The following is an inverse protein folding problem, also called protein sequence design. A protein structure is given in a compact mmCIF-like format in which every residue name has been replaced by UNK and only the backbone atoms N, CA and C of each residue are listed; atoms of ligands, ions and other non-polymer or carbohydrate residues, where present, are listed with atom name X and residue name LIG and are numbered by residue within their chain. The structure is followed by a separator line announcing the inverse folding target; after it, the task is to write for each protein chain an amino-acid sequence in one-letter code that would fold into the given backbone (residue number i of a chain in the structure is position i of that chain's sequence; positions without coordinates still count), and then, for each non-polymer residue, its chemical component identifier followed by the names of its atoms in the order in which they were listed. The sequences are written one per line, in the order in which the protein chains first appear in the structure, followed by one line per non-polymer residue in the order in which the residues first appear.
data_IF_954977686100
#
_entry.id   IF_954977686100
#
_cell.length_a   1.000
_cell.length_b   1.000
_cell.length_c   1.000
_cell.angle_alpha   90.00
_cell.angle_beta   90.00
_cell.angle_gamma   90.00
#
_symmetry.space_group_name_H-M   'P 1'
#
loop_
_entity.id
_entity.type
_entity.pdbx_description
1 polymer ?
#
# COMPACT_ATOMS: atom_id res chain seq x y z
N UNK A 1 21.62 16.31 8.16
CA UNK A 1 21.79 15.13 9.07
C UNK A 1 20.83 14.30 8.60
N UNK A 2 21.07 13.44 7.72
CA UNK A 2 20.74 12.63 6.69
C UNK A 2 19.90 11.83 7.78
N UNK A 3 18.69 11.55 7.83
CA UNK A 3 17.92 10.51 8.39
C UNK A 3 18.13 9.49 7.24
N UNK A 4 18.85 8.41 7.79
CA UNK A 4 18.65 6.98 7.24
C UNK A 4 17.37 6.62 6.64
N UNK A 5 17.63 6.19 5.37
CA UNK A 5 16.25 5.80 5.03
C UNK A 5 15.47 4.50 5.42
N UNK A 6 14.51 4.00 6.27
CA UNK A 6 13.76 3.60 7.02
C UNK A 6 14.40 1.88 5.87
N UNK A 7 15.01 1.06 6.96
CA UNK A 7 15.88 -0.50 6.03
C UNK A 7 14.78 -0.95 5.58
N UNK A 8 13.66 -1.43 5.21
CA UNK A 8 13.07 -2.16 5.00
C UNK A 8 13.56 -3.90 4.92
N UNK A 9 12.70 -4.76 5.39
CA UNK A 9 13.04 -6.29 5.43
C UNK A 9 11.85 -6.46 4.65
N UNK A 10 11.01 -5.76 4.67
CA UNK A 10 9.43 -6.51 4.38
C UNK A 10 8.87 -5.51 3.68
N UNK A 11 8.02 -5.69 2.36
CA UNK A 11 7.18 -4.98 1.77
C UNK A 11 5.99 -6.12 2.02
N UNK A 12 4.91 -5.49 2.17
CA UNK A 12 3.50 -5.80 1.83
C UNK A 12 2.53 -5.10 1.04
N UNK A 13 2.26 -5.50 -0.09
CA UNK A 13 1.26 -4.84 -0.23
C UNK A 13 -0.44 -5.85 -0.70
N UNK A 14 -1.05 -4.36 -0.03
CA UNK A 14 -2.62 -5.03 0.12
C UNK A 14 -3.55 -4.55 -0.85
N UNK A 15 -4.44 -6.02 -0.46
CA UNK A 15 -6.00 -6.01 -2.14
C UNK A 15 -6.11 -7.16 -2.00
N UNK A 16 -7.43 -7.38 -2.60
CA UNK A 16 -7.82 -8.12 -2.73
C UNK A 16 -7.97 -9.49 -3.41
N UNK A 17 -7.76 -10.74 -3.37
CA UNK A 17 -6.87 -11.87 -4.34
C UNK A 17 -7.77 -12.28 -5.25
N UNK A 18 -9.35 -11.95 -5.30
CA UNK A 18 -10.36 -12.21 -6.21
C UNK A 18 -10.33 -11.34 -7.63
N UNK A 19 -10.21 -12.26 -8.86
CA UNK A 19 -9.76 -11.64 -10.58
C UNK A 19 -10.56 -10.04 -10.39
N UNK A 20 -12.26 -10.15 -9.51
CA UNK A 20 -12.65 -9.05 -10.05
C UNK A 20 -12.33 -8.08 -9.48
N UNK A 21 -11.60 -7.94 -8.67
CA UNK A 21 -10.73 -6.50 -7.72
C UNK A 21 -9.28 -5.90 -8.54
N UNK A 22 -8.94 -6.82 -9.07
CA UNK A 22 -7.43 -6.64 -9.42
C UNK A 22 -7.16 -5.29 -10.05
N UNK A 23 -8.12 -4.48 -10.92
CA UNK A 23 -7.94 -3.08 -11.13
C UNK A 23 -9.22 -2.57 -10.62
N UNK A 24 -8.84 -2.32 -8.90
CA UNK A 24 -9.98 -1.70 -8.31
C UNK A 24 -9.02 -0.84 -7.65
N UNK A 25 -9.44 0.71 -7.12
CA UNK A 25 -8.63 1.23 -6.15
C UNK A 25 -7.99 0.56 -4.85
N UNK A 26 -8.63 -0.47 -4.20
CA UNK A 26 -8.76 -1.15 -3.17
C UNK A 26 -7.56 -2.39 -3.43
N UNK A 27 -6.88 -2.30 -4.72
CA UNK A 27 -5.98 -3.20 -4.92
C UNK A 27 -4.55 -2.30 -4.96
N UNK A 28 -4.40 -1.20 -5.63
CA UNK A 28 -3.41 -0.62 -5.29
C UNK A 28 -2.12 -0.92 -4.72
N UNK A 29 -2.49 -1.40 -3.83
CA UNK A 29 -0.96 -1.63 -2.98
C UNK A 29 -0.58 -3.26 -3.75
N UNK A 30 -1.38 -4.34 -4.48
CA UNK A 30 -0.64 -4.77 -5.32
C UNK A 30 -0.18 -4.62 -6.45
N UNK A 31 -1.12 -3.32 -7.17
CA UNK A 31 -0.34 -3.26 -8.62
C UNK A 31 1.03 -2.11 -7.70
N UNK A 32 1.25 -2.19 -7.10
CA UNK A 32 2.63 -0.91 -6.69
C UNK A 32 3.78 -2.26 -6.80
N UNK A 33 3.11 -3.56 -6.20
CA UNK A 33 3.98 -4.84 -6.04
C UNK A 33 4.39 -5.15 -7.16
N UNK A 34 3.68 -5.37 -8.20
CA UNK A 34 3.19 -5.63 -9.70
C UNK A 34 4.57 -4.90 -10.40
N UNK A 35 4.66 -3.26 -10.06
CA UNK A 35 5.39 -2.90 -10.47
C UNK A 35 6.42 -2.90 -10.26
N UNK A 36 6.82 -2.82 -8.44
CA UNK A 36 8.22 -3.30 -8.36
C UNK A 36 8.91 -4.76 -8.65
N UNK A 37 7.92 -5.10 -9.09
CA UNK A 37 8.85 -6.91 -9.55
C UNK A 37 9.17 -6.70 -11.17
N UNK A 38 8.71 -5.35 -11.48
CA UNK A 38 9.54 -5.16 -12.58
C UNK A 38 10.84 -5.18 -13.01
N UNK A 39 11.54 -4.24 -11.57
CA UNK A 39 12.74 -4.01 -12.11
C UNK A 39 13.47 -5.18 -11.52
N UNK A 40 14.51 -5.47 -12.43
CA UNK A 40 15.02 -6.60 -11.73
C UNK A 40 16.31 -6.27 -10.92
N UNK A 41 16.66 -5.35 -10.44
CA UNK A 41 17.58 -4.66 -9.48
C UNK A 41 17.21 -4.64 -8.21
N UNK A 42 15.44 -4.61 -8.01
CA UNK A 42 15.27 -4.50 -6.80
C UNK A 42 15.07 -5.88 -6.55
N UNK A 43 15.19 -7.28 -7.23
CA UNK A 43 15.32 -8.66 -6.66
C UNK A 43 17.29 -8.80 -6.49
N UNK A 44 17.65 -8.06 -7.04
CA UNK A 44 19.31 -8.59 -6.82
C UNK A 44 20.11 -7.92 -5.83
N UNK A 45 19.89 -6.71 -5.62
CA UNK A 45 20.70 -5.46 -5.03
C UNK A 45 20.36 -5.93 -3.33
N UNK A 46 18.94 -6.13 -2.85
CA UNK A 46 18.29 -6.17 -1.99
C UNK A 46 17.87 -7.57 -1.23
N UNK A 47 19.04 -8.56 -1.46
CA UNK A 47 19.30 -10.17 -1.09
C UNK A 47 18.04 -9.71 0.54
N UNK A 48 17.85 -9.27 1.32
CA UNK A 48 17.40 -9.32 2.78
C UNK A 48 15.72 -8.77 2.75
N UNK A 49 15.59 -8.02 1.49
CA UNK A 49 14.36 -7.60 1.41
C UNK A 49 13.13 -8.67 0.71
N UNK A 50 12.42 -9.02 1.36
CA UNK A 50 11.25 -9.80 0.87
C UNK A 50 10.13 -8.80 0.67
N UNK A 51 9.97 -9.16 -0.40
CA UNK A 51 8.05 -8.30 -1.36
C UNK A 51 6.99 -9.67 -1.80
N UNK A 52 5.77 -9.00 -0.61
CA UNK A 52 4.60 -10.09 -0.85
C UNK A 52 3.34 -9.18 -1.39
N UNK A 53 2.03 -9.83 -2.06
CA UNK A 53 0.77 -9.51 -2.43
C UNK A 53 0.45 -10.11 -1.30
N UNK A 54 -1.12 -9.18 -0.53
CA UNK A 54 -1.60 -9.87 0.45
C UNK A 54 -2.45 -11.20 -0.55
N UNK A 55 -2.52 -12.38 -0.38
CA UNK A 55 -3.16 -13.47 -0.56
C UNK A 55 -4.89 -13.66 0.39
N UNK A 56 -4.89 -12.60 0.76
CA UNK A 56 -6.42 -12.51 1.72
C UNK A 56 -7.15 -11.55 1.36
N UNK A 57 -8.71 -11.62 2.12
CA UNK A 57 -9.54 -10.23 1.57
C UNK A 57 -9.06 -9.11 2.70
N UNK A 58 -9.31 -7.83 2.57
CA UNK A 58 -9.02 -6.94 3.29
C UNK A 58 -9.28 -6.90 4.73
N UNK A 59 -9.86 -7.35 5.20
CA UNK A 59 -9.96 -7.41 6.70
C UNK A 59 -9.60 -8.74 7.62
N UNK A 60 -8.50 -9.85 5.99
CA UNK A 60 -7.97 -10.27 6.97
C UNK A 60 -6.34 -10.48 7.17
N UNK A 61 -5.94 -8.93 6.75
CA UNK A 61 -4.74 -8.80 6.27
C UNK A 61 -3.28 -8.92 7.42
N UNK A 62 -4.31 -8.65 8.88
CA UNK A 62 -2.87 -8.89 10.12
C UNK A 62 -2.60 -10.49 9.87
N UNK A 63 -3.65 -11.46 10.02
CA UNK A 63 -2.66 -12.82 10.21
C UNK A 63 -2.25 -12.85 9.03
N UNK A 64 -1.95 -12.41 7.85
CA UNK A 64 -1.19 -12.82 6.64
C UNK A 64 0.36 -12.06 6.87
N UNK A 65 0.26 -10.60 7.34
CA UNK A 65 1.09 -9.84 8.02
C UNK A 65 1.78 -10.56 9.07
N UNK A 66 1.73 -10.85 10.10
CA UNK A 66 1.70 -11.59 10.88
C UNK A 66 2.72 -12.95 10.96
N UNK A 67 2.30 -13.52 9.95
CA UNK A 67 2.66 -14.97 9.17
C UNK A 67 4.27 -13.98 8.36
N UNK A 68 3.83 -13.18 7.57
CA UNK A 68 5.20 -12.86 6.94
C UNK A 68 6.32 -12.24 7.88
N UNK A 69 5.98 -11.73 8.83
CA UNK A 69 6.69 -11.58 9.54
C UNK A 69 7.73 -12.29 10.60
N UNK A 70 6.92 -13.01 10.98
CA UNK A 70 8.04 -14.07 11.55
C UNK A 70 8.38 -14.98 10.03
N UNK A 71 7.88 -15.54 8.87
CA UNK A 71 8.97 -15.99 8.02
C UNK A 71 9.80 -15.03 7.94
N UNK A 72 10.37 -13.52 7.79
CA UNK A 72 11.11 -12.96 7.57
C UNK A 72 12.00 -12.68 8.43
N UNK A 73 11.84 -12.89 9.89
CA UNK A 73 12.55 -12.25 10.92
C UNK A 73 12.36 -10.67 11.24
N UNK A 74 11.65 -9.89 10.62
CA UNK A 74 11.54 -8.56 10.50
C UNK A 74 10.79 -8.16 11.31
N UNK A 75 11.04 -7.37 12.26
CA UNK A 75 10.12 -6.49 13.64
C UNK A 75 9.52 -5.15 12.53
N UNK A 76 8.11 -5.11 13.43
CA UNK A 76 7.48 -3.99 13.08
C UNK A 76 7.47 -2.68 12.70
N UNK A 77 8.98 -2.06 13.01
CA UNK A 77 9.72 -0.82 12.41
C UNK A 77 10.14 -1.48 11.28
N UNK A 78 10.27 -2.22 10.63
CA UNK A 78 10.98 -3.05 9.44
C UNK A 78 9.97 -3.01 8.59
N UNK A 79 9.12 -2.81 8.65
CA UNK A 79 7.59 -3.33 7.44
C UNK A 79 7.36 -2.08 7.00
N UNK A 80 7.60 -2.09 5.60
CA UNK A 80 6.35 -1.02 5.00
C UNK A 80 5.44 -2.13 4.62
N UNK A 81 3.67 -1.00 4.49
CA UNK A 81 2.85 -1.52 4.60
C UNK A 81 2.31 -1.15 3.19
N UNK A 82 1.96 -1.32 2.05
CA UNK A 82 1.46 -0.43 0.59
C UNK A 82 0.16 -0.17 0.83
N UNK A 83 -1.14 0.56 0.93
CA UNK A 83 -2.59 0.52 0.42
C UNK A 83 -3.32 1.72 -0.29
N UNK A 84 -4.46 1.70 -0.18
CA UNK A 84 -4.61 3.01 -0.65
C UNK A 84 -5.03 4.18 0.02
N UNK A 85 -5.42 5.24 0.27
CA UNK A 85 -5.84 6.07 1.22
C UNK A 85 -6.82 7.08 0.14
N UNK A 86 -8.29 7.47 0.73
CA UNK A 86 -8.71 7.83 0.51
C UNK A 86 -9.21 9.37 0.75
N UNK A 87 -8.05 10.02 1.97
CA UNK A 87 -7.88 11.18 2.36
C UNK A 87 -6.83 11.69 1.34
N UNK A 88 -6.15 11.08 0.37
CA UNK A 88 -5.12 11.57 0.01
C UNK A 88 -5.35 11.35 -1.57
N UNK A 89 -5.51 12.29 -2.40
CA UNK A 89 -5.80 12.55 -3.98
C UNK A 89 -4.52 11.81 -4.68
N UNK A 90 -5.12 11.68 -5.62
CA UNK A 90 -4.53 10.67 -6.95
C UNK A 90 -3.43 11.12 -7.23
N UNK A 91 -2.34 10.62 -7.59
CA UNK A 91 -0.89 11.31 -8.10
C UNK A 91 -0.32 12.16 -6.73
N UNK A 92 -0.66 11.53 -5.61
CA UNK A 92 -0.16 12.01 -4.35
C UNK A 92 0.16 10.59 -3.63
N UNK A 93 0.92 10.75 -2.63
CA UNK A 93 1.53 9.61 -1.71
C UNK A 93 1.87 10.15 -0.56
N UNK A 94 2.07 9.05 0.95
CA UNK A 94 2.47 10.03 2.06
C UNK A 94 3.23 8.76 2.47
N UNK A 95 4.33 8.79 3.33
CA UNK A 95 4.91 7.58 4.31
C UNK A 95 4.59 7.93 5.49
N UNK A 96 4.07 7.06 6.30
CA UNK A 96 3.83 7.00 7.45
C UNK A 96 3.86 6.31 8.07
N UNK A 97 4.38 6.53 9.62
CA UNK A 97 4.80 5.66 10.87
C UNK A 97 4.39 6.29 11.92
N UNK A 98 3.42 4.57 12.88
CA UNK A 98 2.83 4.79 14.43
C UNK A 98 1.30 5.15 13.82
N UNK A 99 0.91 5.71 12.86
CA UNK A 99 -0.50 6.38 12.61
C UNK A 99 -1.64 5.27 12.91
N UNK A 100 -2.85 5.70 13.41
CA UNK A 100 -3.85 5.04 12.88
C UNK A 100 -4.53 4.25 11.86
N UNK A 101 -5.34 3.40 11.93
CA UNK A 101 -5.93 2.96 10.44
C UNK A 101 -6.91 4.00 9.69
N UNK A 102 -7.15 5.08 10.43
CA UNK A 102 -8.31 6.20 9.61
C UNK A 102 -9.20 5.33 8.73
N UNK A 103 -10.04 4.15 9.09
CA UNK A 103 -10.81 3.79 8.75
C UNK A 103 -10.67 2.33 7.70
N UNK A 104 -9.26 2.22 7.37
CA UNK A 104 -8.49 1.04 6.62
C UNK A 104 -8.98 -0.11 7.30
N UNK A 105 -9.74 -0.72 6.83
CA UNK A 105 -10.00 -2.52 7.31
C UNK A 105 -8.61 -2.95 7.41
N UNK A 106 -7.67 -2.67 6.29
CA UNK A 106 -6.66 -3.54 5.91
C UNK A 106 -5.75 -3.49 7.20
N UNK A 107 -5.05 -1.96 7.91
CA UNK A 107 -4.58 -1.64 8.39
C UNK A 107 -4.80 -1.96 10.07
N UNK A 108 -6.14 -1.65 10.08
CA UNK A 108 -6.90 -2.04 11.48
C UNK A 108 -6.86 -3.39 11.37
N UNK A 109 -7.17 -4.54 10.89
CA UNK A 109 -6.88 -5.80 11.30
C UNK A 109 -5.63 -6.27 11.19
N UNK A 110 -4.53 -5.37 10.82
CA UNK A 110 -2.95 -5.57 11.39
C UNK A 110 -2.97 -4.79 12.33
N UNK A 111 -3.18 -3.68 12.95
CA UNK A 111 -2.98 -3.23 13.93
C UNK A 111 -3.66 -3.97 15.21
N UNK A 112 -4.28 -4.50 15.16
CA UNK A 112 -5.28 -5.65 16.01
C UNK A 112 -4.28 -6.75 16.21
N UNK A 113 -3.98 -7.31 14.77
CA UNK A 113 -3.67 -8.67 14.86
C UNK A 113 -1.90 -8.53 15.29
N UNK A 114 -1.61 -7.54 14.97
CA UNK A 114 0.36 -7.61 15.59
C UNK A 114 0.45 -6.69 16.67
N UNK A 115 -1.03 -6.08 17.32
CA UNK A 115 -0.56 -5.53 18.38
C UNK A 115 0.07 -4.30 18.70
N UNK A 116 0.76 -3.33 17.57
CA UNK A 116 1.18 -2.30 17.44
C UNK A 116 0.54 -1.51 16.32
N UNK A 117 1.20 -0.45 16.39
CA UNK A 117 1.14 0.85 15.57
C UNK A 117 2.58 1.20 14.68
N UNK A 118 3.57 0.70 15.11
CA UNK A 118 4.98 0.97 15.30
C UNK A 118 5.28 0.33 13.52
N UNK A 119 4.60 0.44 12.71
CA UNK A 119 5.16 0.54 10.99
C UNK A 119 5.10 1.14 10.28
N UNK A 120 6.25 1.11 9.29
CA UNK A 120 5.44 2.10 8.15
C UNK A 120 4.46 1.68 7.55
N UNK A 121 3.78 2.48 6.94
CA UNK A 121 3.00 2.66 4.87
C UNK A 121 3.11 3.75 3.95
N UNK A 122 3.26 3.07 3.06
CA UNK A 122 3.07 3.99 2.05
C UNK A 122 1.78 3.83 1.68
N UNK A 123 1.21 5.12 1.90
CA UNK A 123 -0.52 5.43 1.83
C UNK A 123 -0.66 6.29 0.21
N UNK A 124 -1.07 5.40 -0.51
CA UNK A 124 -1.19 6.00 -2.44
C UNK A 124 -2.93 6.42 -2.20
N UNK A 125 -2.44 8.01 -2.84
CA UNK A 125 -4.08 8.66 -2.82
C UNK A 125 -4.92 7.54 -3.74
N UNK A 126 -6.18 7.46 -3.70
CA UNK A 126 -7.43 7.55 -4.73
C UNK A 126 -8.32 7.89 -5.27
N UNK A 127 -8.44 9.22 -4.33
CA UNK A 127 -9.86 10.62 -4.06
C UNK A 127 -9.78 11.33 -5.87
N UNK A 128 -9.86 11.40 -6.48
CA UNK A 128 -9.84 12.10 -7.68
C UNK A 128 -9.52 13.80 -7.25
N UNK A 129 -8.63 14.37 -8.34
CA UNK A 129 -8.46 16.20 -8.22
C UNK A 129 -9.27 17.22 -8.29
N UNK A 130 -9.26 17.90 -8.11
CA UNK A 130 -10.10 18.98 -9.04
C UNK A 130 -9.54 19.33 -10.47
N UNK A 131 -10.10 19.58 -11.17
CA UNK A 131 -12.23 19.54 -11.11
C UNK A 131 -12.94 18.36 -11.59
N UNK A 132 -12.38 17.60 -11.05
CA UNK A 132 -13.18 16.14 -10.89
C UNK A 132 -14.15 16.56 -9.99
N UNK A 133 -15.60 15.87 -10.87
CA UNK A 133 -16.91 16.02 -9.94
C UNK A 133 -16.88 16.37 -8.49
N UNK A 134 -17.50 17.81 -7.82
CA UNK A 134 -17.59 17.59 -6.28
C UNK A 134 -18.45 16.02 -5.88
N UNK A 135 -19.61 15.52 -6.86
CA UNK A 135 -20.07 13.82 -6.61
C UNK A 135 -19.15 13.12 -6.67
N UNK A 136 -18.06 12.66 -7.19
CA UNK A 136 -17.09 11.91 -6.85
C UNK A 136 -16.87 11.87 -5.61
N UNK A 137 -16.48 12.58 -5.41
CA UNK A 137 -15.49 13.20 -4.25
C UNK A 137 -16.26 13.04 -2.83
N UNK A 138 -17.58 12.54 -2.54
CA UNK A 138 -18.35 12.95 -1.67
C UNK A 138 -19.32 11.11 -1.69
N UNK A 139 -18.79 10.69 -2.58
CA UNK A 139 -19.01 9.04 -2.41
C UNK A 139 -17.63 8.26 -1.48
N UNK A 140 -18.72 7.80 -0.09
CA UNK A 140 -17.90 6.86 1.22
C UNK A 140 -16.63 6.04 0.23
N UNK A 141 -16.02 6.15 1.32
CA UNK A 141 -14.48 5.97 1.11
C UNK A 141 -14.67 4.33 0.62
N UNK A 142 -15.43 3.07 1.37
CA UNK A 142 -15.34 1.91 1.61
C UNK A 142 -16.32 1.58 0.00
N UNK A 143 -17.19 2.49 -0.40
CA UNK A 143 -17.73 2.56 -1.76
C UNK A 143 -16.58 2.83 -3.18
N UNK A 144 -16.01 4.20 -2.48
CA UNK A 144 -14.90 4.27 -3.84
C UNK A 144 -13.83 3.58 -4.08
N UNK A 145 -13.61 2.70 -2.46
CA UNK A 145 -12.38 1.73 -2.99
C UNK A 145 -12.23 1.03 -3.86
N UNK A 146 -13.87 0.33 -3.92
CA UNK A 146 -14.16 -0.83 -5.15
C UNK A 146 -14.75 -0.25 -5.96
N UNK A 147 -14.45 0.93 -6.84
CA UNK A 147 -14.53 0.95 -8.17
C UNK A 147 -13.19 1.13 -9.26
N UNK A 148 -13.52 0.77 -10.72
CA UNK A 148 -12.35 0.36 -11.21
C UNK A 148 -11.29 1.92 -11.66
N UNK A 149 -10.04 1.71 -11.37
CA UNK A 149 -9.02 2.27 -11.83
C UNK A 149 -9.46 2.80 -13.67
N UNK A 150 -9.58 3.87 -13.64
CA UNK A 150 -9.45 4.52 -14.72
C UNK A 150 -8.45 4.51 -15.60
N UNK A 151 -8.08 4.75 -17.05
CA UNK A 151 -6.75 4.58 -17.86
C UNK A 151 -6.33 6.41 -17.27
N UNK A 152 -6.68 7.22 -17.35
CA UNK A 152 -6.14 8.14 -16.56
C UNK A 152 -5.89 8.33 -15.44
N UNK A 153 -6.32 7.56 -14.52
CA UNK A 153 -5.89 7.14 -12.93
C UNK A 153 -4.67 6.35 -13.09
N UNK A 154 -4.72 5.22 -13.71
CA UNK A 154 -3.50 4.14 -14.10
C UNK A 154 -2.31 5.26 -14.11
N UNK A 155 -2.44 5.94 -14.95
CA UNK A 155 -1.08 6.87 -15.63
C UNK A 155 -0.76 7.93 -14.66
N UNK A 156 -1.72 8.00 -13.66
CA UNK A 156 -1.15 8.95 -12.34
C UNK A 156 -0.58 7.99 -11.76
N UNK A 157 -1.20 6.56 -11.43
CA UNK A 157 -0.67 5.89 -10.32
C UNK A 157 0.86 5.11 -10.64
N UNK A 158 0.82 5.12 -11.85
CA UNK A 158 2.18 4.63 -12.51
C UNK A 158 3.78 5.81 -12.16
N UNK A 159 3.09 6.83 -11.96
CA UNK A 159 4.11 8.44 -11.70
C UNK A 159 4.24 8.34 -9.95
N UNK A 160 2.89 7.46 -9.33
CA UNK A 160 3.27 7.68 -7.91
C UNK A 160 4.24 6.05 -7.62
N UNK A 161 4.42 5.17 -8.24
CA UNK A 161 4.97 4.09 -8.13
C UNK A 161 6.39 4.04 -8.21
N UNK A 162 7.05 4.90 -9.21
CA UNK A 162 8.41 5.61 -9.86
C UNK A 162 8.76 6.47 -8.90
N UNK A 163 8.09 7.25 -8.43
CA UNK A 163 8.81 8.50 -7.41
C UNK A 163 8.92 7.64 -6.10
N UNK A 164 7.86 7.44 -5.77
CA UNK A 164 8.15 6.71 -4.58
C UNK A 164 8.96 5.45 -4.10
N UNK A 165 9.16 4.53 -5.52
CA UNK A 165 10.10 3.79 -5.39
C UNK A 165 11.82 4.39 -4.92
N UNK A 166 12.07 5.23 -6.15
CA UNK A 166 13.30 6.14 -6.22
C UNK A 166 13.63 7.05 -4.64
N UNK A 167 12.03 7.20 -4.31
CA UNK A 167 12.11 8.49 -2.71
C UNK A 167 12.65 7.27 -1.69
N UNK A 168 11.80 5.86 -1.56
CA UNK A 168 11.68 5.26 -0.47
C UNK A 168 12.36 3.77 -0.44
N UNK A 169 12.08 3.32 -1.48
CA UNK A 169 13.08 2.24 -1.22
C UNK A 169 14.27 1.98 -2.09
#
# INVERSE_FOLDING_TARGET
MNASNPKFRLIVGLGNPDSKYANTYHNVGHLFIDYLMTDPKLQTENSNLQIYKSTVFMNLSGMFVKKMLKKSGAKPEQILIVHDDSDIEIGKYKLSFGRGAAGHHGVENIQATIKTKKFWRLRIGIRPQPPYSLKLRRIKAEKFVLKKITGADKKLLEKVFEKSTTEII
#
